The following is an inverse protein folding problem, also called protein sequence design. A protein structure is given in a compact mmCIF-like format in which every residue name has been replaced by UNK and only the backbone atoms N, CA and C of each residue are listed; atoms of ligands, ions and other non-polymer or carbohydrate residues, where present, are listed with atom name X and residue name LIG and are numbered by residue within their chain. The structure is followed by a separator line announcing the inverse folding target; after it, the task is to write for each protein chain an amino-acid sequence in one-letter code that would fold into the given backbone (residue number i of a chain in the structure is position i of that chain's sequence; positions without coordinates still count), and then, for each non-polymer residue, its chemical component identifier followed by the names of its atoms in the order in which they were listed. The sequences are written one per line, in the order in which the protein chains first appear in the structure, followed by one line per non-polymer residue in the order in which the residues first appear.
data_IF_178803855687
#
_entry.id   IF_178803855687
#
_cell.length_a   1.000
_cell.length_b   1.000
_cell.length_c   1.000
_cell.angle_alpha   90.00
_cell.angle_beta   90.00
_cell.angle_gamma   90.00
#
_symmetry.space_group_name_H-M   'P 1'
#
loop_
_entity.id
_entity.type
_entity.pdbx_description
1 polymer ?
#
# COMPACT_ATOMS: atom_id res chain seq x y z
N UNK A 1 4.93 -1.31 -10.45
CA UNK A 1 5.02 -2.71 -10.34
C UNK A 1 4.52 -3.67 -9.50
N UNK A 2 5.46 -3.05 -7.93
CA UNK A 2 5.30 -4.31 -6.67
C UNK A 2 4.13 -4.07 -6.31
N UNK A 3 3.08 -2.95 -6.49
CA UNK A 3 2.03 -2.92 -5.97
C UNK A 3 0.76 -4.10 -6.38
N UNK A 4 0.47 -3.81 -7.91
CA UNK A 4 0.04 -4.59 -8.85
C UNK A 4 0.37 -6.51 -8.56
N UNK A 5 2.13 -6.48 -8.33
CA UNK A 5 2.20 -8.23 -8.00
C UNK A 5 1.63 -8.64 -6.94
N UNK A 6 1.96 -7.50 -5.78
CA UNK A 6 1.02 -8.12 -4.54
C UNK A 6 -0.41 -8.00 -4.12
N UNK A 7 -1.10 -7.88 -5.41
CA UNK A 7 -2.58 -7.94 -5.57
C UNK A 7 -2.99 -8.60 -6.53
N UNK A 8 -1.88 -9.38 -7.10
CA UNK A 8 -2.19 -10.48 -8.05
C UNK A 8 -1.71 -11.76 -7.13
N UNK A 9 -0.83 -11.55 -6.25
CA UNK A 9 -0.84 -12.76 -5.29
C UNK A 9 -1.67 -12.52 -4.07
N UNK A 10 -2.37 -11.64 -3.47
CA UNK A 10 -3.18 -11.69 -2.84
C UNK A 10 -4.92 -12.39 -3.52
N UNK A 11 -4.89 -12.04 -4.15
CA UNK A 11 -6.57 -12.77 -5.36
C UNK A 11 -5.75 -14.18 -5.85
N UNK A 12 -4.84 -15.17 -5.88
CA UNK A 12 -4.16 -16.20 -5.96
C UNK A 12 -3.90 -17.06 -5.24
N UNK A 13 -3.46 -16.58 -3.53
CA UNK A 13 -3.03 -17.13 -2.84
C UNK A 13 -3.90 -18.25 -1.77
N UNK A 14 -5.30 -17.48 -1.95
CA UNK A 14 -6.37 -18.57 -1.24
C UNK A 14 -6.58 -19.45 -2.06
N UNK A 15 -6.75 -19.76 -3.44
CA UNK A 15 -6.77 -20.45 -4.75
C UNK A 15 -5.87 -21.69 -4.84
N UNK A 16 -4.76 -21.30 -4.54
CA UNK A 16 -3.44 -22.19 -4.82
C UNK A 16 -3.06 -22.83 -3.82
N UNK A 17 -3.11 -22.33 -2.85
CA UNK A 17 -2.18 -22.72 -2.10
C UNK A 17 -3.04 -24.24 -1.05
N UNK A 18 -4.32 -24.46 -0.72
CA UNK A 18 -5.04 -25.46 -0.01
C UNK A 18 -4.63 -25.56 1.17
N UNK A 19 -3.49 -24.38 1.61
CA UNK A 19 -3.25 -24.16 3.17
C UNK A 19 -3.06 -23.32 3.68
N UNK A 20 -3.49 -22.63 4.81
CA UNK A 20 -3.72 -21.50 5.29
C UNK A 20 -2.11 -21.04 4.44
N UNK A 21 -2.51 -19.46 4.53
CA UNK A 21 -1.12 -18.58 3.98
C UNK A 21 -0.27 -18.24 5.36
N UNK A 22 1.12 -18.40 5.25
CA UNK A 22 1.56 -17.55 5.77
C UNK A 22 1.97 -16.42 6.53
N UNK A 23 2.17 -15.63 7.27
CA UNK A 23 1.96 -14.34 8.00
C UNK A 23 2.15 -13.34 6.68
N UNK A 24 3.09 -13.27 6.35
CA UNK A 24 3.54 -12.72 5.34
C UNK A 24 2.28 -12.42 3.76
N UNK A 25 1.72 -13.42 3.76
CA UNK A 25 1.03 -13.62 2.42
C UNK A 25 0.27 -13.79 3.04
N UNK A 26 -0.46 -13.50 4.19
CA UNK A 26 -2.37 -13.40 5.12
C UNK A 26 -2.86 -11.82 4.08
N UNK A 27 -3.70 -11.62 3.75
CA UNK A 27 -4.81 -10.85 3.01
C UNK A 27 -4.29 -9.36 3.52
N UNK A 28 -4.27 -9.56 4.86
CA UNK A 28 -4.28 -8.14 5.27
C UNK A 28 -2.98 -7.42 5.52
N UNK A 29 -2.00 -8.51 5.50
CA UNK A 29 -0.58 -7.81 5.26
C UNK A 29 -0.43 -7.68 3.82
N UNK A 30 -1.09 -8.56 3.16
CA UNK A 30 -0.48 -8.19 1.47
C UNK A 30 -1.23 -6.79 0.94
N UNK A 31 -2.66 -6.64 1.69
CA UNK A 31 -3.29 -5.16 1.56
C UNK A 31 -2.79 -3.78 1.98
N UNK A 32 -2.23 -4.30 3.27
CA UNK A 32 -1.02 -3.20 3.88
C UNK A 32 0.13 -2.69 2.78
N UNK A 33 0.56 -3.75 2.33
CA UNK A 33 2.11 -3.97 1.53
C UNK A 33 1.28 -3.05 0.17
N UNK A 34 0.29 -3.42 -0.22
CA UNK A 34 -0.12 -2.36 -1.45
C UNK A 34 -0.55 -1.30 -1.44
N UNK A 35 -0.73 -0.55 -0.14
CA UNK A 35 -0.96 0.40 0.33
C UNK A 35 0.19 1.39 0.21
N UNK A 36 1.18 0.78 0.80
CA UNK A 36 2.49 1.04 0.86
C UNK A 36 3.69 1.70 -0.27
N UNK A 37 3.46 0.52 -0.87
CA UNK A 37 3.73 0.44 -2.36
C UNK A 37 3.05 1.64 -3.08
N UNK A 38 1.51 2.08 -3.02
CA UNK A 38 1.02 3.04 -3.61
C UNK A 38 1.34 4.47 -3.25
N UNK A 39 1.50 4.74 -1.77
CA UNK A 39 2.15 5.90 -1.39
C UNK A 39 3.70 6.29 -1.55
N UNK A 40 4.48 5.06 -1.47
CA UNK A 40 5.89 5.43 -2.24
C UNK A 40 6.04 5.79 -3.42
N UNK A 41 4.93 5.27 -4.50
CA UNK A 41 4.60 5.79 -5.76
C UNK A 41 4.14 7.34 -5.40
N UNK A 42 3.66 7.54 -4.80
CA UNK A 42 3.12 9.08 -4.85
C UNK A 42 4.04 9.98 -4.26
N UNK A 43 5.04 9.72 -3.04
CA UNK A 43 6.23 10.33 -2.75
C UNK A 43 7.27 10.31 -4.02
N UNK A 44 7.18 9.06 -5.17
CA UNK A 44 8.60 9.20 -6.33
C UNK A 44 7.83 10.27 -7.14
N UNK A 45 6.30 10.51 -7.23
CA UNK A 45 5.91 12.12 -7.89
C UNK A 45 5.88 13.03 -7.15
N UNK A 46 5.95 13.29 -6.18
CA UNK A 46 5.68 14.52 -5.41
C UNK A 46 7.26 15.02 -5.54
N UNK A 47 7.92 14.35 -4.68
CA UNK A 47 9.38 14.38 -5.10
C UNK A 47 9.98 14.65 -6.83
N UNK A 48 9.23 14.34 -7.76
CA UNK A 48 9.45 14.65 -9.14
C UNK A 48 8.86 16.16 -9.08
N UNK A 49 7.79 16.10 -8.92
CA UNK A 49 7.01 17.60 -9.07
C UNK A 49 7.71 18.59 -8.43
N UNK A 50 8.38 18.15 -7.15
CA UNK A 50 9.15 19.39 -6.23
C UNK A 50 9.93 20.00 -6.86
N UNK A 51 10.98 18.95 -7.57
CA UNK A 51 12.09 19.09 -9.04
C UNK A 51 11.68 19.95 -10.09
N UNK A 52 10.64 19.53 -10.47
CA UNK A 52 10.04 20.53 -11.43
C UNK A 52 9.29 21.84 -11.41
N UNK A 53 9.39 22.25 -10.02
CA UNK A 53 8.60 23.54 -9.85
C UNK A 53 7.41 23.53 -10.00
N UNK A 54 6.38 22.59 -9.70
CA UNK A 54 5.00 22.42 -10.06
C UNK A 54 4.34 23.28 -9.23
N UNK A 55 3.00 23.46 -9.40
CA UNK A 55 2.69 24.68 -8.39
C UNK A 55 2.25 24.28 -7.26
N UNK A 56 2.29 24.77 -6.29
CA UNK A 56 1.89 24.33 -4.74
C UNK A 56 0.39 23.97 -4.13
N UNK A 57 -0.21 23.98 -5.53
CA UNK A 57 -1.60 23.52 -5.50
C UNK A 57 -1.58 22.18 -5.70
N UNK A 58 -0.51 21.71 -6.85
CA UNK A 58 -0.53 20.83 -7.53
C UNK A 58 0.68 19.46 -6.15
N UNK A 59 1.67 20.17 -5.50
CA UNK A 59 2.94 19.64 -4.61
C UNK A 59 1.46 19.18 -3.16
N UNK A 60 0.30 19.99 -3.20
CA UNK A 60 -0.67 19.87 -2.19
C UNK A 60 -1.18 18.88 -2.07
N UNK A 61 -2.33 18.56 -3.29
CA UNK A 61 -2.71 17.50 -3.73
C UNK A 61 -1.94 16.00 -3.94
N UNK A 62 -0.59 16.10 -4.27
CA UNK A 62 0.17 15.03 -4.19
C UNK A 62 0.19 14.45 -2.95
N UNK A 63 0.95 15.64 -1.82
CA UNK A 63 1.39 15.37 -0.71
C UNK A 63 0.29 14.55 0.41
N UNK A 64 -1.35 15.13 0.13
CA UNK A 64 -2.34 14.52 0.87
C UNK A 64 -2.65 13.62 -0.18
N UNK A 65 -2.76 13.21 -1.28
CA UNK A 65 -2.78 11.78 -1.61
C UNK A 65 -1.64 10.64 -1.42
N UNK A 66 -0.20 11.01 -0.80
CA UNK A 66 0.36 10.03 -0.13
C UNK A 66 0.29 9.73 1.17
N UNK A 67 -0.51 10.35 1.94
CA UNK A 67 -0.90 10.32 3.49
C UNK A 67 -1.88 9.83 3.85
N UNK A 68 -3.42 10.04 2.28
CA UNK A 68 -4.01 9.05 2.47
C UNK A 68 -3.66 7.68 2.05
N UNK A 69 -2.65 7.42 1.00
CA UNK A 69 -2.21 5.94 1.10
C UNK A 69 -1.71 5.02 2.29
N UNK A 70 -1.06 5.87 3.31
CA UNK A 70 -0.04 5.44 4.39
C UNK A 70 -1.06 5.74 5.66
N UNK A 71 -1.95 6.01 5.34
CA UNK A 71 -2.97 6.44 6.69
C UNK A 71 -3.86 4.91 6.39
N UNK A 72 -4.41 4.47 5.26
CA UNK A 72 -4.99 3.62 4.55
C UNK A 72 -4.47 2.45 5.43
N UNK A 73 -2.87 2.11 5.24
CA UNK A 73 -2.15 1.19 5.32
C UNK A 73 -1.94 0.38 6.86
N UNK A 74 -2.10 2.05 7.53
CA UNK A 74 -2.03 2.20 9.07
C UNK A 74 -3.16 1.35 9.53
N UNK A 75 -4.10 1.87 9.21
CA UNK A 75 -5.69 1.02 9.19
C UNK A 75 -5.52 -0.34 9.16
N UNK A 76 -5.48 -0.84 8.08
CA UNK A 76 -5.24 -2.22 7.63
C UNK A 76 -4.43 -2.74 8.30
N UNK A 77 -2.93 -2.76 8.79
CA UNK A 77 -1.82 -3.14 9.75
C UNK A 77 -2.28 -3.47 11.02
N UNK A 78 -3.51 -2.24 11.77
CA UNK A 78 -3.94 -2.75 12.83
C UNK A 78 -4.63 -3.74 13.42
N UNK A 79 -6.16 -3.24 11.62
CA UNK A 79 -7.11 -4.53 11.84
C UNK A 79 -5.71 -6.34 11.89
N UNK A 80 -4.74 -6.32 11.31
CA UNK A 80 -4.34 -7.43 11.37
C UNK A 80 -3.66 -7.80 12.97
N UNK A 81 -3.50 -6.93 14.12
CA UNK A 81 -3.28 -7.21 15.47
C UNK A 81 -4.29 -7.96 16.24
N UNK A 82 -5.26 -7.54 15.77
CA UNK A 82 -6.30 -8.41 16.91
C UNK A 82 -7.11 -9.33 16.57
N UNK A 83 -6.46 -10.33 15.47
CA UNK A 83 -6.38 -11.96 15.48
C UNK A 83 -5.44 -13.01 16.08
N UNK A 84 -4.43 -12.51 16.96
CA UNK A 84 -4.03 -13.18 17.75
C UNK A 84 -4.57 -13.43 18.93
N UNK A 85 -5.64 -14.53 18.97
CA UNK A 85 -5.62 -15.19 20.06
C UNK A 85 -6.29 -16.19 19.67
#
# INVERSE_FOLDING_TARGET
AAAGAFTYVRDVCTVKFGRSPQMDMQMDVLSTMISIMLGQAQECFLRKALLGNMSPAILSKLASSASDFFTEAVIQSAASGCKGE
#
